data_IF_183157414679
#
_entry.id   IF_183157414679
#
_cell.length_a   1.000
_cell.length_b   1.000
_cell.length_c   1.000
_cell.angle_alpha   90.00
_cell.angle_beta   90.00
_cell.angle_gamma   90.00
#
_symmetry.space_group_name_H-M   'P 1'
#
loop_
_entity.id
_entity.type
_entity.pdbx_description
1 polymer ?
#
# COMPACT_ATOMS: atom_id res chain seq x y z
N UNK A 1 -21.08 -6.88 -25.10
CA UNK A 1 -20.09 -6.25 -24.35
C UNK A 1 -21.05 -5.80 -23.33
N UNK A 2 -20.77 -6.29 -22.21
CA UNK A 2 -21.58 -6.02 -21.44
C UNK A 2 -21.03 -4.32 -20.91
N UNK A 3 -22.16 -3.72 -20.76
CA UNK A 3 -21.95 -2.09 -20.24
C UNK A 3 -22.38 -2.24 -19.05
N UNK A 4 -21.05 -1.79 -17.55
CA UNK A 4 -21.50 -1.25 -16.88
C UNK A 4 -21.40 0.05 -16.47
N UNK A 5 -22.84 0.62 -16.52
CA UNK A 5 -23.33 1.90 -16.78
C UNK A 5 -23.28 2.59 -14.88
N UNK A 6 -22.08 2.93 -14.86
CA UNK A 6 -22.02 3.73 -13.84
C UNK A 6 -20.62 2.97 -12.75
N UNK A 7 -20.39 2.14 -13.27
CA UNK A 7 -19.18 1.38 -12.72
C UNK A 7 -17.50 1.53 -12.87
N UNK A 8 -16.97 2.24 -11.51
CA UNK A 8 -15.68 2.92 -11.65
C UNK A 8 -14.83 1.14 -11.76
N UNK A 9 -13.81 1.87 -12.64
CA UNK A 9 -12.70 0.27 -12.52
C UNK A 9 -11.35 0.65 -11.91
N UNK A 10 -10.72 -0.20 -10.95
CA UNK A 10 -9.41 0.01 -10.47
C UNK A 10 -8.02 -0.36 -10.91
N UNK A 11 -7.38 -0.55 -11.28
CA UNK A 11 -6.33 -1.01 -11.63
C UNK A 11 -5.41 -1.08 -10.56
N UNK A 12 -5.67 -2.73 -9.88
CA UNK A 12 -4.36 -2.95 -9.08
C UNK A 12 -5.25 -3.12 -7.46
N UNK A 13 -5.14 -4.21 -6.50
CA UNK A 13 -5.75 -4.66 -5.23
C UNK A 13 -4.25 -4.48 -3.89
N UNK A 14 -3.23 -3.30 -4.43
CA UNK A 14 -2.68 -3.07 -3.29
C UNK A 14 -3.37 -2.05 -2.04
N UNK A 15 -2.54 -1.58 -1.58
CA UNK A 15 -3.49 -0.52 -0.14
C UNK A 15 -3.72 0.39 -0.67
N UNK A 16 -3.31 1.09 -1.98
CA UNK A 16 -4.03 2.09 -2.33
C UNK A 16 -4.94 1.99 -3.12
N UNK A 17 -5.02 0.73 -3.93
CA UNK A 17 -6.28 0.31 -4.58
C UNK A 17 -7.39 0.37 -3.59
N UNK A 18 -7.07 -0.88 -2.79
CA UNK A 18 -8.32 -1.33 -1.64
C UNK A 18 -8.70 -0.01 -1.17
N UNK A 19 -7.83 1.25 -0.47
CA UNK A 19 -8.45 2.40 0.08
C UNK A 19 -9.42 3.30 -0.79
N UNK A 20 -8.88 3.22 -2.30
CA UNK A 20 -9.87 3.72 -3.31
C UNK A 20 -11.61 3.13 -3.11
N UNK A 21 -11.29 2.41 -3.28
CA UNK A 21 -12.32 1.14 -3.44
C UNK A 21 -13.22 1.08 -2.17
N UNK A 22 -12.65 1.15 -0.94
CA UNK A 22 -13.09 1.66 0.54
C UNK A 22 -13.67 2.73 0.19
N UNK A 23 -12.92 3.87 -0.16
CA UNK A 23 -13.97 5.53 -0.20
C UNK A 23 -15.13 5.33 -1.34
N UNK A 24 -14.97 4.50 -2.77
CA UNK A 24 -16.02 4.61 -3.29
C UNK A 24 -17.11 3.79 -2.41
N UNK A 25 -16.72 2.44 -1.88
CA UNK A 25 -18.05 2.02 -1.13
C UNK A 25 -18.78 2.96 -0.55
N UNK A 26 -18.27 3.58 0.25
CA UNK A 26 -18.69 4.44 1.53
C UNK A 26 -19.55 5.65 0.93
N UNK A 27 -19.30 6.17 -0.12
CA UNK A 27 -20.22 6.88 -0.82
C UNK A 27 -20.96 6.30 -2.07
N UNK A 28 -21.21 5.44 -2.07
CA UNK A 28 -22.25 4.20 -2.68
C UNK A 28 -22.04 4.45 -4.55
N UNK A 29 -20.67 4.70 -4.80
CA UNK A 29 -20.23 4.27 -6.13
C UNK A 29 -20.15 2.81 -6.05
N UNK A 30 -20.45 2.32 -6.90
CA UNK A 30 -20.34 1.02 -7.57
C UNK A 30 -18.68 1.04 -8.32
N UNK A 31 -18.13 -0.28 -8.26
CA UNK A 31 -16.75 -0.36 -8.64
C UNK A 31 -16.12 -2.00 -8.75
N UNK A 32 -15.12 -1.91 -9.21
CA UNK A 32 -14.83 -3.31 -9.57
C UNK A 32 -13.01 -3.26 -9.71
N UNK A 33 -12.40 -4.17 -9.01
CA UNK A 33 -10.62 -4.29 -8.80
C UNK A 33 -10.55 -4.95 -9.86
N UNK A 34 -8.87 -4.99 -10.59
CA UNK A 34 -8.25 -6.13 -11.06
C UNK A 34 -6.93 -5.68 -11.04
N UNK A 35 -6.65 -6.78 -10.30
CA UNK A 35 -5.63 -7.21 -9.54
C UNK A 35 -5.07 -8.13 -10.67
N UNK A 36 -3.46 -7.98 -10.63
CA UNK A 36 -2.39 -9.02 -11.52
C UNK A 36 -2.18 -10.06 -10.94
N UNK A 37 -1.97 -9.81 -9.26
CA UNK A 37 -1.57 -11.01 -8.38
C UNK A 37 -2.35 -12.04 -8.94
N UNK A 38 -1.98 -13.49 -8.72
CA UNK A 38 -2.79 -14.76 -8.50
C UNK A 38 -3.46 -14.24 -7.52
N UNK A 39 -3.59 -14.47 -6.44
CA UNK A 39 -4.55 -14.15 -4.95
C UNK A 39 -3.79 -13.17 -4.15
N UNK A 40 -4.23 -12.82 -3.04
CA UNK A 40 -3.91 -12.14 -2.12
C UNK A 40 -2.68 -12.26 -1.48
N UNK A 41 -2.08 -13.96 -1.33
CA UNK A 41 -0.54 -14.16 -1.18
C UNK A 41 0.38 -14.33 -1.58
N UNK A 42 0.09 -13.79 -2.88
CA UNK A 42 1.16 -14.18 -4.01
C UNK A 42 2.38 -13.01 -3.73
N UNK A 43 2.22 -11.95 -2.47
CA UNK A 43 3.00 -11.00 -2.21
C UNK A 43 3.62 -11.51 -0.79
N UNK A 44 4.26 -12.02 -0.89
CA UNK A 44 5.03 -11.82 0.95
C UNK A 44 5.78 -10.06 0.92
N UNK A 45 5.12 -9.88 1.67
CA UNK A 45 5.37 -8.11 1.60
C UNK A 45 5.77 -8.24 2.98
N UNK A 46 7.27 -8.47 3.32
CA UNK A 46 7.62 -8.74 4.79
C UNK A 46 8.41 -7.63 5.13
N UNK A 47 7.92 -6.56 5.14
CA UNK A 47 7.89 -5.28 5.87
C UNK A 47 6.91 -4.00 6.28
N UNK A 48 7.12 -3.69 7.57
CA UNK A 48 6.55 -2.49 8.26
C UNK A 48 6.65 -1.14 7.13
N UNK A 49 5.11 -0.44 7.46
CA UNK A 49 5.45 0.47 7.30
C UNK A 49 4.40 1.67 8.30
N UNK A 50 4.85 2.93 8.13
CA UNK A 50 4.97 3.53 9.41
C UNK A 50 3.51 4.64 9.00
N UNK A 51 2.49 4.60 9.97
CA UNK A 51 1.33 5.19 10.23
C UNK A 51 1.86 6.49 10.54
N UNK A 52 1.56 7.68 10.15
CA UNK A 52 2.01 9.02 10.19
C UNK A 52 0.28 9.58 10.54
N UNK A 53 0.50 10.90 11.06
CA UNK A 53 -1.18 11.52 11.27
C UNK A 53 -1.81 11.81 9.95
N UNK A 54 -1.27 11.63 9.08
CA UNK A 54 -1.72 12.04 7.71
C UNK A 54 -2.78 10.75 7.29
N UNK A 55 -1.75 9.95 7.27
CA UNK A 55 -2.35 8.24 6.88
C UNK A 55 -3.28 7.57 7.61
N UNK A 56 -3.60 8.39 9.50
CA UNK A 56 -4.20 8.25 10.34
C UNK A 56 -5.62 8.73 9.62
N UNK A 57 -5.20 9.78 9.81
CA UNK A 57 -6.79 10.60 9.27
C UNK A 57 -7.65 10.21 8.08
N UNK A 58 -6.56 9.69 7.35
CA UNK A 58 -7.05 8.93 5.82
C UNK A 58 -8.03 7.70 5.64
N UNK A 59 -7.31 7.08 7.43
CA UNK A 59 -7.92 5.64 7.33
C UNK A 59 -9.09 5.88 8.28
N UNK A 60 -9.22 7.22 8.85
CA UNK A 60 -10.45 7.76 10.38
C UNK A 60 -11.45 7.63 8.69
N UNK A 61 -11.23 8.53 7.77
CA UNK A 61 -12.66 9.18 6.83
C UNK A 61 -12.53 7.67 5.85
N UNK A 62 -12.03 6.85 6.30
CA UNK A 62 -12.31 5.42 5.68
C UNK A 62 -13.02 4.87 6.59
N UNK A 63 -13.33 5.06 8.01
CA UNK A 63 -14.11 4.02 8.89
C UNK A 63 -13.14 2.86 9.41
N UNK A 64 -12.08 2.67 8.87
CA UNK A 64 -11.06 1.73 9.56
C UNK A 64 -9.60 2.20 10.21
N UNK A 65 -9.21 3.16 11.06
CA UNK A 65 -8.48 3.88 11.64
C UNK A 65 -8.19 2.51 12.89
N UNK A 66 -9.17 2.46 13.35
CA UNK A 66 -9.35 1.32 14.85
C UNK A 66 -8.81 0.11 14.45
N UNK A 67 -9.16 -0.52 13.66
CA UNK A 67 -8.94 -1.87 13.33
C UNK A 67 -7.40 -1.70 12.74
N UNK A 68 -6.93 -0.41 12.21
CA UNK A 68 -5.83 -0.66 11.78
C UNK A 68 -4.51 -0.14 12.71
N UNK A 69 -5.09 0.31 13.76
CA UNK A 69 -4.62 1.26 15.02
C UNK A 69 -4.20 0.12 15.54
N UNK A 70 -5.43 -1.29 16.17
CA UNK A 70 -4.81 -2.67 17.00
C UNK A 70 -4.11 -3.06 16.57
N UNK A 71 -3.82 -2.99 14.61
CA UNK A 71 -2.61 -3.98 14.15
C UNK A 71 -1.23 -3.24 14.64
N UNK A 72 -1.07 -2.73 15.22
CA UNK A 72 0.18 -1.49 15.07
C UNK A 72 0.47 -1.31 17.08
N UNK A 73 -0.32 -1.73 18.01
CA UNK A 73 -1.18 -0.98 19.00
C UNK A 73 0.71 -1.36 19.53
N UNK A 74 1.50 -2.27 19.67
CA UNK A 74 2.73 -3.03 20.07
C UNK A 74 3.87 -2.08 19.50
N UNK A 75 3.58 -1.30 18.27
CA UNK A 75 4.37 -0.60 17.39
C UNK A 75 4.19 0.52 17.47
N UNK A 76 3.80 1.46 19.13
CA UNK A 76 4.25 2.72 18.71
C UNK A 76 5.57 3.60 19.02
N UNK A 77 5.69 4.57 17.75
CA UNK A 77 6.87 4.76 17.74
C UNK A 77 7.20 5.89 19.10
N UNK A 78 8.31 5.83 19.98
CA UNK A 78 8.13 6.81 21.24
C UNK A 78 9.31 7.29 21.28
N UNK A 79 10.15 7.80 19.88
CA UNK A 79 11.00 8.64 19.22
C UNK A 79 12.11 8.33 18.42
N UNK A 80 13.12 9.02 17.81
CA UNK A 80 13.96 8.37 16.95
C UNK A 80 15.44 8.68 17.39
N UNK A 81 16.31 7.81 17.31
CA UNK A 81 17.68 7.93 17.34
C UNK A 81 18.34 7.52 15.99
N UNK A 82 19.32 8.37 15.93
CA UNK A 82 20.87 8.02 14.52
C UNK A 82 21.78 8.18 15.18
N UNK A 83 22.41 7.08 14.25
CA UNK A 83 23.65 6.19 15.01
C UNK A 83 24.83 6.59 13.97
N UNK A 84 26.24 6.52 14.49
CA UNK A 84 27.35 6.68 13.35
C UNK A 84 27.32 5.20 13.11
N UNK A 85 28.42 4.95 12.04
CA UNK A 85 28.86 3.62 11.99
C UNK A 85 29.86 2.79 13.22
N UNK A 86 29.82 3.38 14.05
CA UNK A 86 30.45 2.43 15.37
C UNK A 86 29.03 2.68 16.23
N UNK A 87 28.23 2.84 16.11
CA UNK A 87 26.77 2.66 17.37
C UNK A 87 27.03 3.75 17.95
N UNK A 88 27.15 5.18 17.82
CA UNK A 88 27.18 6.23 19.10
C UNK A 88 25.88 6.74 18.26
N UNK A 89 25.49 7.47 19.64
CA UNK A 89 24.35 8.50 18.99
C UNK A 89 24.71 9.36 18.70
N UNK A 90 24.23 9.97 17.61
CA UNK A 90 24.46 11.27 16.81
C UNK A 90 23.12 12.03 17.03
N UNK A 91 22.08 12.29 16.91
CA UNK A 91 21.14 12.64 17.57
C UNK A 91 19.95 11.62 18.01
N UNK A 92 19.37 12.40 19.48
CA UNK A 92 18.11 11.15 20.27
C UNK A 92 16.75 12.12 20.30
N UNK A 93 15.83 12.10 20.09
CA UNK A 93 14.76 12.96 20.29
C UNK A 93 13.80 11.76 20.81
N UNK A 94 13.63 11.62 21.91
CA UNK A 94 12.31 11.05 22.88
C UNK A 94 10.97 11.85 22.37
N UNK A 95 10.07 11.18 21.76
CA UNK A 95 8.50 11.86 21.48
C UNK A 95 8.04 11.71 23.19
N UNK A 96 8.18 12.82 23.89
CA UNK A 96 7.00 13.29 24.50
C UNK A 96 5.92 12.07 24.53
N UNK A 97 5.37 11.51 25.65
CA UNK A 97 3.91 10.63 25.71
C UNK A 97 3.10 11.82 26.09
N UNK A 98 2.45 12.59 25.27
CA UNK A 98 0.96 13.24 25.60
C UNK A 98 -0.07 12.79 25.60
N UNK A 99 -0.78 12.30 27.30
CA UNK A 99 -2.13 11.56 27.04
C UNK A 99 -3.32 12.18 27.05
N UNK A 100 -2.88 12.97 26.04
CA UNK A 100 -3.82 14.21 24.96
C UNK A 100 -3.77 14.00 23.50
N UNK A 101 -2.53 13.36 23.07
CA UNK A 101 -2.69 13.19 21.73
C UNK A 101 -3.38 12.55 21.25
N UNK A 102 -4.24 12.47 20.49
CA UNK A 102 -5.29 11.12 19.61
C UNK A 102 -4.86 10.54 19.08
N UNK A 103 -3.55 10.80 18.52
CA UNK A 103 -2.59 9.69 17.50
C UNK A 103 -0.89 9.96 18.24
N UNK A 104 -0.97 8.57 17.64
CA UNK A 104 1.11 8.49 18.03
C UNK A 104 1.42 7.38 16.55
N UNK A 105 2.42 8.12 15.87
CA UNK A 105 2.83 7.35 14.81
C UNK A 105 2.93 5.84 15.27
N UNK A 106 2.54 4.43 14.48
CA UNK A 106 2.64 3.59 14.26
C UNK A 106 3.27 2.43 13.30
N UNK A 107 3.88 1.59 13.31
CA UNK A 107 4.14 0.44 12.75
C UNK A 107 3.33 -0.61 12.29
N UNK A 108 3.09 -0.49 11.23
CA UNK A 108 1.92 -1.75 10.89
C UNK A 108 2.71 -2.81 9.58
N UNK A 109 2.09 -4.20 9.80
CA UNK A 109 3.03 -4.84 8.77
C UNK A 109 1.92 -4.30 7.41
N UNK A 110 2.82 -4.48 5.79
CA UNK A 110 1.95 -4.04 4.93
C UNK A 110 0.93 -4.81 4.60
N UNK A 111 1.22 -6.21 4.58
CA UNK A 111 0.31 -6.97 4.55
C UNK A 111 -0.81 -7.19 5.27
N UNK A 112 -0.28 -6.83 6.53
CA UNK A 112 -1.71 -6.89 7.21
C UNK A 112 -2.57 -5.48 7.44
N UNK A 113 -1.90 -4.83 7.04
CA UNK A 113 -2.84 -3.74 6.66
C UNK A 113 -3.57 -4.00 5.30
N UNK A 114 -2.94 -4.25 4.07
CA UNK A 114 -3.70 -4.57 3.30
C UNK A 114 -5.01 -5.57 2.88
N UNK A 115 -4.77 -6.84 4.27
CA UNK A 115 -5.50 -7.30 4.94
C UNK A 115 -7.19 -6.52 5.59
N UNK A 116 -6.59 -5.73 6.57
CA UNK A 116 -7.30 -4.86 7.10
C UNK A 116 -8.42 -4.00 6.07
N UNK A 117 -8.06 -3.69 5.14
CA UNK A 117 -8.53 -3.13 3.92
C UNK A 117 -9.41 -4.08 3.25
N UNK A 118 -9.14 -5.26 2.92
CA UNK A 118 -9.62 -5.89 1.93
C UNK A 118 -10.87 -6.65 2.39
N UNK A 119 -10.87 -7.16 4.25
CA UNK A 119 -11.75 -7.54 4.57
C UNK A 119 -13.40 -6.60 4.62
N UNK A 120 -13.17 -4.96 4.18
CA UNK A 120 -14.52 -4.24 4.41
C UNK A 120 -14.67 -4.25 3.02
N UNK A 121 -14.35 -5.10 2.14
CA UNK A 121 -14.71 -4.90 0.95
C UNK A 121 -15.59 -6.59 0.10
N UNK A 122 -16.66 -6.54 -0.37
CA UNK A 122 -17.16 -7.91 -0.77
C UNK A 122 -16.04 -8.50 -1.58
N UNK A 123 -15.51 -9.49 -1.29
CA UNK A 123 -14.29 -10.21 -2.47
C UNK A 123 -15.13 -10.59 -3.84
N UNK A 124 -16.24 -10.60 -4.16
CA UNK A 124 -16.83 -10.43 -5.81
C UNK A 124 -16.68 -9.31 -6.31
N UNK A 125 -16.31 -8.14 -5.66
CA UNK A 125 -15.80 -6.99 -6.54
C UNK A 125 -13.95 -6.98 -7.31
N UNK A 126 -13.40 -8.10 -6.28
CA UNK A 126 -12.18 -8.34 -7.27
C UNK A 126 -12.10 -9.47 -7.95
N UNK A 127 -11.18 -9.07 -9.38
CA UNK A 127 -11.02 -10.34 -10.09
C UNK A 127 -9.31 -10.31 -9.56
N UNK A 128 -8.85 -11.26 -9.05
CA UNK A 128 -7.86 -11.57 -9.30
C UNK A 128 -6.99 -12.02 -10.54
N UNK A 129 -5.93 -12.22 -11.16
CA UNK A 129 -5.14 -12.96 -11.90
C UNK A 129 -5.54 -11.94 -13.56
N UNK A 130 -6.28 -10.64 -13.03
CA UNK A 130 -6.72 -10.13 -14.12
C UNK A 130 -5.79 -9.03 -14.28
N UNK A 131 -4.47 -9.01 -14.95
CA UNK A 131 -4.08 -7.95 -15.31
C UNK A 131 -4.87 -6.39 -16.48
N UNK A 132 -5.02 -4.91 -16.60
CA UNK A 132 -4.96 -4.06 -17.22
C UNK A 132 -3.22 -3.40 -17.76
N UNK A 133 -3.63 -3.85 -19.00
CA UNK A 133 -2.29 -3.58 -19.89
C UNK A 133 -2.78 -1.92 -20.82
N UNK A 134 -4.12 -1.53 -20.57
CA UNK A 134 -4.12 -0.07 -21.55
C UNK A 134 -5.53 -0.31 -21.72
N UNK A 135 -5.85 1.30 -21.80
CA UNK A 135 -7.05 2.10 -22.08
C UNK A 135 -6.93 2.18 -23.14
N UNK A 136 -8.53 2.45 -24.19
CA UNK A 136 -8.36 2.97 -25.32
C UNK A 136 -9.68 4.02 -25.33
N UNK A 137 -9.69 5.61 -25.73
CA UNK A 137 -10.52 6.37 -25.96
C UNK A 137 -11.99 5.90 -27.14
N UNK A 138 -13.14 5.70 -27.17
CA UNK A 138 -14.30 5.43 -27.78
C UNK A 138 -14.84 6.44 -28.43
N UNK A 139 -14.38 6.76 -29.69
CA UNK A 139 -14.81 8.36 -30.62
C UNK A 139 -16.22 8.51 -30.57
N UNK A 140 -17.29 7.35 -30.78
CA UNK A 140 -18.44 7.21 -30.67
C UNK A 140 -19.12 7.41 -29.78
N UNK A 141 -18.47 7.50 -28.72
CA UNK A 141 -18.71 7.72 -27.04
C UNK A 141 -17.88 8.12 -25.84
N UNK A 142 -17.62 8.89 -25.92
CA UNK A 142 -16.98 10.04 -25.20
C UNK A 142 -16.66 9.75 -23.65
N UNK A 143 -17.98 9.26 -23.34
CA UNK A 143 -18.62 9.23 -21.74
C UNK A 143 -17.90 7.64 -21.56
N UNK A 144 -17.18 6.77 -21.89
CA UNK A 144 -16.80 5.77 -21.68
C UNK A 144 -15.27 5.68 -22.18
N UNK A 145 -14.18 4.34 -22.02
CA UNK A 145 -13.04 3.92 -22.17
C UNK A 145 -13.30 2.56 -22.77
N UNK A 146 -12.66 1.95 -23.32
CA UNK A 146 -12.26 0.44 -23.32
C UNK A 146 -11.13 0.37 -22.48
N UNK A 147 -11.29 -0.25 -21.68
CA UNK A 147 -10.04 -0.92 -20.89
C UNK A 147 -9.90 -2.60 -21.57
N UNK A 148 -8.25 -2.79 -21.42
CA UNK A 148 -8.33 -4.13 -22.25
C UNK A 148 -7.16 -4.75 -21.10
N UNK A 149 -7.24 -6.04 -21.22
CA UNK A 149 -6.67 -6.84 -19.74
C UNK A 149 -5.32 -7.46 -20.98
N UNK A 150 -4.92 -7.82 -20.23
CA UNK A 150 -2.86 -8.96 -20.58
C UNK A 150 -3.69 -10.07 -21.24
N UNK A 151 -4.66 -11.09 -21.38
CA UNK A 151 -5.55 -11.79 -21.55
C UNK A 151 -6.06 -11.79 -22.87
N UNK A 152 -6.03 -10.31 -23.39
CA UNK A 152 -6.97 -9.92 -24.54
C UNK A 152 -8.05 -9.33 -24.75
N UNK A 153 -8.77 -10.09 -23.39
CA UNK A 153 -10.08 -9.77 -23.28
C UNK A 153 -10.26 -7.74 -22.97
N UNK A 154 -12.01 -7.87 -23.13
CA UNK A 154 -11.69 -6.09 -22.61
C UNK A 154 -13.22 -5.69 -22.42
N UNK A 155 -13.50 -4.67 -21.41
CA UNK A 155 -14.51 -4.75 -21.08
C UNK A 155 -14.62 -2.61 -20.89
N UNK A 156 -15.81 -2.61 -21.32
CA UNK A 156 -15.95 -0.92 -21.41
C UNK A 156 -16.69 -0.03 -20.02
N UNK A 157 -16.33 0.78 -19.41
CA UNK A 157 -15.76 1.19 -18.22
C UNK A 157 -16.42 2.92 -18.60
N UNK A 158 -17.14 3.60 -17.22
CA UNK A 158 -16.83 5.28 -17.22
C UNK A 158 -15.80 5.72 -16.81
N UNK A 159 -14.81 5.11 -16.00
CA UNK A 159 -13.33 5.45 -15.61
C UNK A 159 -12.68 4.64 -15.06
N UNK A 160 -11.51 4.57 -15.54
CA UNK A 160 -10.40 4.18 -14.43
C UNK A 160 -9.23 5.06 -14.17
N UNK A 161 -9.23 3.92 -12.59
CA UNK A 161 -8.56 4.64 -11.36
C UNK A 161 -7.49 3.71 -11.58
N UNK A 162 -6.24 4.37 -11.98
CA UNK A 162 -4.78 3.84 -11.98
C UNK A 162 -4.37 3.61 -10.57
N UNK A 163 -4.03 2.55 -10.30
CA UNK A 163 -3.50 1.93 -8.36
C UNK A 163 -2.37 0.80 -8.88
N UNK A 164 -1.88 0.67 -10.02
CA UNK A 164 -1.03 -0.25 -10.47
C UNK A 164 0.14 -0.44 -9.89
N UNK A 165 0.45 0.33 -9.24
CA UNK A 165 2.01 0.95 -8.50
C UNK A 165 2.86 1.32 -9.45
N UNK A 166 4.35 1.60 -8.40
CA UNK A 166 5.27 2.19 -8.93
C UNK A 166 5.74 1.87 -10.77
N UNK A 167 5.71 0.69 -11.28
CA UNK A 167 5.47 0.08 -12.79
C UNK A 167 4.18 0.21 -13.26
N UNK A 168 3.71 0.99 -13.06
CA UNK A 168 1.91 1.28 -13.96
C UNK A 168 1.88 1.38 -15.47
N UNK A 169 1.41 0.75 -16.12
CA UNK A 169 1.18 0.53 -17.42
C UNK A 169 0.24 2.01 -17.38
N UNK A 170 -0.76 2.08 -17.00
CA UNK A 170 -1.87 3.11 -16.99
C UNK A 170 -1.16 4.40 -17.21
N UNK A 171 0.06 4.48 -15.99
CA UNK A 171 0.62 5.82 -15.89
C UNK A 171 1.72 6.15 -17.13
N UNK A 172 2.45 5.28 -17.25
CA UNK A 172 3.12 5.01 -19.19
C UNK A 172 2.61 5.52 -20.26
N UNK A 173 1.32 4.78 -20.44
CA UNK A 173 0.47 5.40 -21.63
C UNK A 173 -0.11 6.62 -21.10
N UNK A 174 -0.26 7.31 -20.21
CA UNK A 174 -1.12 8.33 -20.14
C UNK A 174 0.26 9.46 -20.23
N UNK A 175 1.38 9.50 -19.37
CA UNK A 175 2.09 10.94 -19.18
C UNK A 175 3.54 10.43 -20.57
N UNK A 176 3.57 9.10 -20.82
CA UNK A 176 4.98 8.98 -21.47
C UNK A 176 6.43 8.72 -21.11
N UNK A 177 6.25 8.98 -19.57
CA UNK A 177 6.91 9.04 -18.92
C UNK A 177 7.67 7.89 -18.23
N UNK A 178 8.74 7.89 -17.58
CA UNK A 178 10.04 6.47 -17.76
C UNK A 178 10.30 6.28 -16.06
N UNK A 179 10.25 5.71 -14.99
CA UNK A 179 10.92 5.47 -13.89
C UNK A 179 12.53 5.79 -14.08
N UNK A 180 12.41 7.02 -12.85
CA UNK A 180 14.08 7.02 -12.59
C UNK A 180 14.75 6.90 -11.23
N UNK A 181 15.55 5.52 -11.98
CA UNK A 181 16.51 4.96 -10.46
C UNK A 181 16.96 5.67 -9.60
N UNK A 182 16.90 5.82 -8.12
CA UNK A 182 17.35 7.15 -7.21
C UNK A 182 19.19 6.49 -7.02
N UNK A 183 19.60 5.54 -7.41
CA UNK A 183 20.72 4.64 -6.94
C UNK A 183 21.00 4.09 -5.74
N UNK A 184 19.91 4.03 -5.36
CA UNK A 184 19.55 3.52 -3.58
C UNK A 184 19.18 1.70 -3.67
N UNK A 185 19.43 1.39 -2.96
CA UNK A 185 18.58 -0.15 -2.70
C UNK A 185 18.08 -0.09 -1.08
N UNK A 186 16.74 -0.47 -0.80
CA UNK A 186 16.31 -0.82 0.33
C UNK A 186 16.23 -1.89 0.74
N UNK A 187 17.18 -2.33 1.87
CA UNK A 187 16.75 -4.15 2.17
C UNK A 187 15.81 -4.06 3.54
N UNK A 188 14.95 -4.89 3.28
CA UNK A 188 14.09 -4.76 4.30
C UNK A 188 14.04 -6.48 4.59
N UNK A 189 13.64 -6.55 6.35
CA UNK A 189 13.44 -7.78 6.52
C UNK A 189 12.47 -7.80 7.77
N UNK A 190 11.73 -8.69 8.20
CA UNK A 190 11.38 -9.06 9.74
C UNK A 190 11.86 -10.14 10.63
N UNK A 191 12.30 -9.91 12.24
CA UNK A 191 12.69 -11.01 12.58
C UNK A 191 12.03 -11.19 14.02
N UNK A 192 12.22 -12.12 14.40
CA UNK A 192 11.28 -12.65 15.80
C UNK A 192 11.72 -11.46 17.23
N UNK A 193 11.41 -10.84 17.52
CA UNK A 193 11.22 -9.77 18.52
C UNK A 193 12.20 -10.86 19.94
N UNK A 194 12.01 -12.25 20.21
CA UNK A 194 12.55 -13.19 21.57
C UNK A 194 13.73 -12.76 21.23
N UNK A 195 14.28 -13.55 19.97
CA UNK A 195 16.31 -13.85 20.07
C UNK A 195 16.76 -13.50 19.44
N UNK A 196 16.89 -11.94 18.92
CA UNK A 196 17.64 -11.50 18.10
C UNK A 196 18.34 -10.75 19.09
N UNK A 197 19.68 -11.31 19.21
CA UNK A 197 20.98 -10.05 20.18
C UNK A 197 21.11 -8.85 19.73
N UNK A 198 21.27 -8.89 18.30
CA UNK A 198 20.99 -7.01 17.54
C UNK A 198 19.93 -6.00 17.82
N UNK A 199 18.91 -6.48 18.06
CA UNK A 199 17.73 -5.92 18.56
C UNK A 199 17.15 -5.63 20.09
N UNK A 200 17.90 -5.88 20.79
CA UNK A 200 17.68 -5.84 22.39
C UNK A 200 19.16 -4.48 22.80
N UNK A 201 18.67 -3.50 22.37
CA UNK A 201 19.28 -2.37 22.85
C UNK A 201 20.79 -2.27 22.67
N UNK A 202 21.37 -3.53 22.19
CA UNK A 202 22.85 -3.69 22.23
C UNK A 202 23.28 -3.11 20.64
N UNK A 203 24.14 -2.00 20.32
CA UNK A 203 24.74 -1.81 19.73
C UNK A 203 26.01 -3.28 19.66
N UNK A 204 25.92 -4.01 19.30
CA UNK A 204 27.02 -5.38 18.91
C UNK A 204 28.07 -4.19 17.96
N UNK A 205 29.07 -4.15 18.14
CA UNK A 205 29.75 -3.43 16.98
C UNK A 205 30.39 -4.70 16.27
N UNK A 206 29.82 -4.74 15.07
CA UNK A 206 30.53 -5.68 14.10
C UNK A 206 31.89 -5.41 13.68
N UNK A 207 32.35 -5.95 15.16
CA UNK A 207 33.84 -6.69 14.77
C UNK A 207 33.92 -7.64 13.43
N UNK A 208 34.94 -6.65 12.39
CA UNK A 208 35.23 -7.28 10.76
C UNK A 208 35.88 -8.31 11.78
N UNK A 209 36.06 -9.36 12.73
CA UNK A 209 37.94 -10.09 12.44
C UNK A 209 37.49 -11.01 11.59
N UNK A 210 36.81 -10.90 10.35
CA UNK A 210 36.92 -11.86 8.95
C UNK A 210 36.83 -11.24 7.76
N UNK A 211 38.41 -10.57 8.02
CA UNK A 211 39.12 -10.31 6.80
C UNK A 211 40.52 -10.69 7.18
#
# INVERSE_FOLDING_TARGET
>A
METQDNCFIIAGAGIGGLATALALQRNGLSYQIYERDRDFESRRQGYSLTIQKNGFEALENLGVSENVRKLGADSIISGTSTYNSFGEVIFSKPKKHNNKQRFSNFAVARQSLRACLLNELNPDVIHWNKEIIRYESIPENAKYIRIIFSDNTSIIARALIGCDGVRSSIRKQMLGDDLNYLGVWAINGISPHQTNPLILNQTVPLALDYL
#
